data_IF_021615991544
#
_entry.id   IF_021615991544
#
_cell.length_a   1.000
_cell.length_b   1.000
_cell.length_c   1.000
_cell.angle_alpha   90.00
_cell.angle_beta   90.00
_cell.angle_gamma   90.00
#
_symmetry.space_group_name_H-M   'P 1'
#
loop_
_entity.id
_entity.type
_entity.pdbx_description
1 polymer ?
#
# COMPACT_ATOMS: atom_id res chain seq x y z
N UNK A 1 0.14 -7.96 -1.33
CA UNK A 1 1.30 -6.84 -0.80
C UNK A 1 1.91 -5.96 -1.49
N UNK A 2 2.00 -4.68 -1.01
CA UNK A 2 2.56 -3.38 -1.96
C UNK A 2 3.88 -3.13 -1.47
N UNK A 3 4.85 -2.35 -1.85
CA UNK A 3 5.74 -1.53 -1.41
C UNK A 3 5.77 -0.64 -2.16
N UNK A 4 5.99 0.42 -1.29
CA UNK A 4 6.56 2.44 -1.56
C UNK A 4 7.65 2.23 -1.11
N UNK A 5 8.23 3.38 -1.39
CA UNK A 5 9.23 4.03 -0.73
C UNK A 5 9.72 5.32 -0.80
N UNK A 6 9.65 5.96 0.43
CA UNK A 6 10.06 7.60 0.00
C UNK A 6 11.46 7.92 0.13
N UNK A 7 12.36 8.86 0.11
CA UNK A 7 13.70 8.96 0.05
C UNK A 7 13.97 8.59 1.33
N UNK A 8 13.64 8.65 2.48
CA UNK A 8 14.39 7.87 3.72
C UNK A 8 13.76 7.10 4.37
N UNK A 9 12.73 6.45 3.95
CA UNK A 9 11.86 4.69 4.49
C UNK A 9 11.26 3.74 3.38
N UNK A 10 11.41 2.98 3.79
CA UNK A 10 10.14 1.77 2.70
C UNK A 10 9.19 1.64 3.84
N UNK A 11 8.26 1.44 3.01
CA UNK A 11 6.94 1.09 3.55
C UNK A 11 6.65 -0.28 2.80
N UNK A 12 5.71 -0.82 3.54
CA UNK A 12 5.15 -2.35 2.93
C UNK A 12 3.70 -1.86 3.28
N UNK A 13 2.69 -2.32 2.77
CA UNK A 13 0.87 -2.03 2.47
C UNK A 13 0.68 -3.47 2.58
N UNK A 14 -0.50 -4.24 3.39
CA UNK A 14 -1.17 -4.56 3.14
C UNK A 14 -0.39 -6.09 3.61
N UNK A 15 -0.26 -7.16 2.75
CA UNK A 15 -0.36 -8.56 2.78
C UNK A 15 -1.22 -9.92 3.48
N UNK A 16 -0.62 -11.22 3.35
CA UNK A 16 -1.39 -12.16 3.97
C UNK A 16 -0.27 -12.88 5.20
N UNK A 17 -1.03 -13.15 6.29
CA UNK A 17 -0.51 -13.77 7.31
C UNK A 17 -1.93 -14.40 7.73
N UNK A 18 -1.58 -15.41 7.72
CA UNK A 18 -3.11 -16.70 7.61
C UNK A 18 -4.53 -15.70 7.43
N UNK A 19 -4.54 -14.21 7.49
CA UNK A 19 -5.73 -13.58 7.19
C UNK A 19 -5.15 -12.59 6.02
N UNK A 20 -5.96 -12.09 5.45
CA UNK A 20 -5.38 -10.31 4.66
C UNK A 20 -5.44 -9.14 5.47
N UNK A 21 -3.96 -8.47 5.68
CA UNK A 21 -3.86 -7.22 5.94
C UNK A 21 -4.05 -6.47 5.33
N UNK A 22 -4.63 -5.22 6.34
CA UNK A 22 -4.69 -3.64 6.64
C UNK A 22 -3.28 -2.98 6.40
N UNK A 23 -2.48 -3.36 7.44
CA UNK A 23 -1.56 -2.73 8.01
C UNK A 23 -0.14 -1.94 6.52
N UNK A 24 -0.13 -0.77 7.05
CA UNK A 24 0.89 0.28 6.64
C UNK A 24 1.85 0.04 7.68
N UNK A 25 3.25 -0.21 7.34
CA UNK A 25 4.69 -0.27 8.15
C UNK A 25 5.76 0.28 7.45
N UNK A 26 6.41 0.84 7.45
CA UNK A 26 7.51 1.82 7.48
C UNK A 26 8.60 1.42 8.33
N UNK A 27 10.02 1.63 7.71
CA UNK A 27 11.03 1.62 8.36
C UNK A 27 11.80 2.02 7.80
N UNK A 28 12.97 2.39 8.43
CA UNK A 28 13.77 4.13 7.72
C UNK A 28 15.18 2.76 7.24
N UNK A 29 15.63 4.14 6.21
CA UNK A 29 16.92 3.31 5.78
C UNK A 29 18.32 4.25 6.65
N UNK A 30 17.93 4.66 7.81
CA UNK A 30 19.32 5.49 8.36
C UNK A 30 19.44 4.45 9.27
N UNK A 31 18.77 3.92 9.52
CA UNK A 31 19.03 3.08 10.96
C UNK A 31 18.36 1.67 10.92
N UNK A 32 19.06 0.33 11.33
CA UNK A 32 18.49 -1.08 11.23
C UNK A 32 17.57 -0.80 12.59
N UNK A 33 16.83 -1.42 12.16
CA UNK A 33 15.57 -1.89 13.33
C UNK A 33 14.01 -2.25 12.59
N UNK A 34 13.25 -2.82 13.12
CA UNK A 34 12.06 -3.18 12.88
C UNK A 34 11.36 -2.03 12.74
N UNK A 35 10.16 -3.02 11.65
CA UNK A 35 9.17 -1.91 10.86
C UNK A 35 8.32 -1.22 12.10
N UNK A 36 7.64 -0.37 11.84
CA UNK A 36 6.62 0.06 12.56
C UNK A 36 5.01 0.52 12.13
N UNK A 37 4.12 0.31 12.59
CA UNK A 37 2.68 0.25 12.09
C UNK A 37 2.68 1.48 11.94
N UNK A 38 2.12 2.24 11.28
CA UNK A 38 1.59 3.64 10.94
C UNK A 38 0.54 3.82 10.24
N UNK A 39 -0.18 3.10 10.47
CA UNK A 39 -1.91 3.28 9.70
C UNK A 39 -2.53 2.03 8.85
N UNK A 40 -3.61 2.11 8.33
CA UNK A 40 -4.47 1.23 7.77
C UNK A 40 -4.51 1.57 6.60
N UNK A 41 -5.02 0.32 5.40
CA UNK A 41 -5.23 0.66 4.22
C UNK A 41 -6.87 0.76 4.23
N UNK A 42 -8.08 0.88 3.53
CA UNK A 42 -9.30 1.74 3.71
C UNK A 42 -9.61 -0.19 4.00
N UNK A 43 -9.15 -1.19 3.29
CA UNK A 43 -9.95 -2.64 3.63
C UNK A 43 -8.34 -3.22 3.49
N UNK A 44 -8.95 -4.03 3.81
CA UNK A 44 -7.87 -5.72 4.08
C UNK A 44 -7.76 -5.85 2.74
N UNK A 45 -6.38 -6.39 2.41
CA UNK A 45 -5.89 -6.90 0.71
C UNK A 45 -5.24 -7.51 0.65
N UNK A 46 -5.13 -8.36 -0.30
CA UNK A 46 -3.58 -9.00 -1.08
C UNK A 46 -3.08 -8.52 -2.40
N UNK A 47 -2.16 -8.87 -2.93
CA UNK A 47 -2.02 -8.54 -3.73
C UNK A 47 -1.91 -6.84 -4.48
N UNK A 48 -1.83 -5.73 -3.94
CA UNK A 48 -1.66 -4.30 -4.25
C UNK A 48 -0.69 -4.29 -4.54
N UNK A 49 -0.52 -3.01 -5.53
CA UNK A 49 1.21 -2.81 -5.81
C UNK A 49 1.45 -1.32 -5.77
N UNK A 50 2.15 -1.21 -5.17
CA UNK A 50 2.84 0.18 -4.97
C UNK A 50 3.49 1.39 -6.06
N UNK A 51 3.15 2.52 -6.13
CA UNK A 51 3.65 3.51 -6.12
C UNK A 51 4.07 4.67 -5.06
N UNK A 52 5.02 5.23 -6.01
CA UNK A 52 5.04 6.99 -4.76
C UNK A 52 5.28 8.34 -5.65
N UNK A 53 4.95 9.05 -5.15
CA UNK A 53 5.11 10.42 -5.43
C UNK A 53 6.34 11.24 -4.61
N UNK A 54 6.93 11.99 -4.67
CA UNK A 54 7.92 12.62 -3.14
C UNK A 54 7.16 12.76 -2.35
N UNK A 55 6.07 12.91 -2.21
CA UNK A 55 4.86 13.28 -1.14
C UNK A 55 4.31 12.18 -0.56
N UNK A 56 4.22 10.81 -1.63
CA UNK A 56 2.63 9.99 -0.80
C UNK A 56 3.16 8.90 -1.58
N UNK A 57 2.97 7.89 -0.59
CA UNK A 57 2.59 6.56 -1.48
C UNK A 57 1.06 6.20 -1.77
N UNK A 58 1.09 5.61 -2.65
CA UNK A 58 -0.05 5.03 -3.65
C UNK A 58 -0.30 3.52 -3.37
N UNK A 59 -0.93 2.97 -3.00
CA UNK A 59 -1.43 1.60 -3.50
C UNK A 59 -2.80 1.18 -3.75
N UNK A 60 -2.26 0.35 -5.00
CA UNK A 60 -3.25 0.17 -5.96
C UNK A 60 -3.84 -1.30 -6.38
N UNK A 61 -5.69 -1.27 -6.66
CA UNK A 61 -5.24 -2.86 -7.07
C UNK A 61 -5.70 -4.01 -5.61
N UNK A 62 -5.14 -4.81 -6.53
CA UNK A 62 -5.25 -6.16 -4.54
C UNK A 62 -6.81 -6.75 -4.54
N UNK A 63 -6.71 -7.59 -3.93
CA UNK A 63 -7.76 -8.80 -3.77
C UNK A 63 -8.07 -8.37 -2.63
N UNK A 64 -9.40 -8.01 -2.46
CA UNK A 64 -10.04 -7.87 -0.63
C UNK A 64 -11.17 -9.44 -0.95
N UNK A 65 -11.23 -9.52 0.31
CA UNK A 65 -12.22 -10.21 0.63
C UNK A 65 -12.34 -12.01 0.14
N UNK A 66 -11.14 -12.22 -0.47
CA UNK A 66 -10.95 -13.95 -0.32
C UNK A 66 -11.54 -14.43 -1.39
N UNK A 67 -12.44 -13.48 -2.45
CA UNK A 67 -12.87 -13.92 -3.94
C UNK A 67 -12.16 -13.79 -4.90
N UNK A 68 -10.88 -13.46 -5.11
CA UNK A 68 -10.20 -13.18 -6.24
C UNK A 68 -10.55 -12.10 -7.38
N UNK A 69 -11.48 -11.29 -6.47
CA UNK A 69 -12.50 -10.10 -7.25
C UNK A 69 -11.37 -8.95 -7.09
N UNK A 70 -11.07 -8.13 -7.80
CA UNK A 70 -9.45 -7.11 -8.05
C UNK A 70 -10.87 -5.72 -7.57
N UNK A 71 -9.94 -5.41 -7.04
CA UNK A 71 -10.23 -3.35 -6.87
C UNK A 71 -9.79 -2.45 -7.97
N UNK A 72 -10.12 -1.56 -8.15
CA UNK A 72 -9.93 0.02 -8.68
C UNK A 72 -9.57 0.50 -8.08
N UNK A 73 -9.44 0.78 -6.85
CA UNK A 73 -9.62 1.67 -6.26
C UNK A 73 -7.76 2.22 -5.87
N UNK A 74 -7.70 3.32 -5.87
CA UNK A 74 -6.01 4.03 -5.78
C UNK A 74 -6.27 4.91 -4.33
N UNK A 75 -5.67 4.34 -3.06
CA UNK A 75 -5.48 4.89 -2.39
C UNK A 75 -4.44 5.23 -1.82
N UNK A 76 -4.00 6.78 -1.08
CA UNK A 76 -2.91 7.45 -1.09
C UNK A 76 -2.29 7.60 0.51
N UNK A 77 -1.60 7.37 0.79
CA UNK A 77 -1.48 8.08 2.91
C UNK A 77 -0.20 9.06 2.35
N UNK A 78 0.41 10.07 3.50
CA UNK A 78 1.15 10.91 3.46
C UNK A 78 2.71 10.31 4.19
N UNK A 79 3.78 10.52 3.42
CA UNK A 79 4.71 10.14 3.72
C UNK A 79 5.72 11.15 5.33
N UNK A 80 5.04 12.21 5.33
CA UNK A 80 5.17 13.14 6.03
C UNK A 80 4.58 13.15 7.28
N UNK A 81 3.30 12.34 7.14
CA UNK A 81 2.58 12.18 8.41
C UNK A 81 2.07 10.89 8.53
N UNK A 82 2.30 10.09 9.86
CA UNK A 82 1.55 9.29 9.57
C UNK A 82 0.20 9.06 10.18
N UNK A 83 -0.54 7.49 9.87
CA UNK A 83 -1.92 7.53 9.59
C UNK A 83 -2.53 6.88 8.71
N UNK A 84 -3.93 6.82 8.59
CA UNK A 84 -4.60 5.80 7.25
C UNK A 84 -4.60 5.99 5.91
N UNK A 85 -4.53 5.45 5.17
CA UNK A 85 -4.99 5.95 3.94
C UNK A 85 -6.41 6.72 3.39
N UNK A 86 -6.11 7.34 2.53
CA UNK A 86 -7.34 7.81 2.33
C UNK A 86 -7.46 7.60 0.57
N UNK A 87 -8.86 7.25 0.07
CA UNK A 87 -9.38 7.00 -1.24
C UNK A 87 -8.51 8.35 -2.07
N UNK A 88 -8.38 7.79 -3.15
CA UNK A 88 -7.91 9.65 -4.25
C UNK A 88 -8.66 9.88 -4.72
N UNK A 89 -9.85 9.26 -4.88
CA UNK A 89 -11.13 9.66 -5.98
C UNK A 89 -10.49 9.63 -7.37
N UNK A 90 -9.51 8.92 -7.84
CA UNK A 90 -9.24 8.42 -8.85
C UNK A 90 -9.08 6.92 -8.90
N UNK A 91 -9.54 6.04 -10.01
CA UNK A 91 -9.46 4.64 -10.04
C UNK A 91 -8.87 4.07 -11.26
N UNK A 92 -8.51 3.00 -11.14
CA UNK A 92 -7.93 2.19 -12.28
C UNK A 92 -9.19 1.84 -13.16
N UNK A 93 -9.08 2.16 -14.72
CA UNK A 93 -9.67 1.70 -15.41
C UNK A 93 -10.51 0.33 -15.61
N UNK A 94 -9.50 -0.04 -15.36
CA UNK A 94 -10.45 -1.82 -15.12
C UNK A 94 -9.94 -2.83 -13.53
N UNK A 95 -10.65 -3.27 -12.83
CA UNK A 95 -10.77 -4.31 -11.25
C UNK A 95 -9.36 -5.13 -11.73
N UNK A 96 -8.08 -5.38 -10.35
CA UNK A 96 -6.90 -5.29 -10.52
C UNK A 96 -6.80 -6.40 -9.65
N UNK A 97 -6.97 -8.10 -9.72
CA UNK A 97 -6.22 -8.97 -8.46
C UNK A 97 -5.00 -8.68 -7.92
N UNK A 98 -4.33 -8.78 -9.28
CA UNK A 98 -2.67 -8.56 -8.50
C UNK A 98 -2.07 -7.40 -9.93
N UNK A 99 -1.17 -7.12 -9.06
CA UNK A 99 -0.27 -5.99 -9.87
C UNK A 99 0.76 -5.70 -9.48
N UNK A 100 1.55 -5.09 -10.26
CA UNK A 100 2.66 -4.75 -10.22
C UNK A 100 3.05 -3.57 -10.77
N UNK A 101 4.04 -2.68 -10.58
CA UNK A 101 4.60 -1.29 -10.77
C UNK A 101 5.97 -1.70 -10.93
N UNK A 102 6.86 -0.45 -12.16
CA UNK A 102 8.29 -0.58 -12.01
C UNK A 102 8.23 0.65 -12.50
N UNK A 103 9.28 1.23 -11.95
CA UNK A 103 9.57 2.49 -12.20
C UNK A 103 10.40 2.46 -13.11
N UNK A 104 10.49 3.39 -14.35
CA UNK A 104 11.61 3.04 -15.88
C UNK A 104 12.25 4.76 -15.74
#
# INVERSE_FOLDING_TARGET
MGSNTSSTHGYIVGGTLGTRGNVIEKFSYASDGNATDVGDLLATATGKFGSASSTHGYASGGSQYGGGTGSNIIEKFSFATDGNSVDSTQDLTVLRGLGASSQV
#
